data_IF_978859846126
#
_entry.id   IF_978859846126
#
_cell.length_a   1.000
_cell.length_b   1.000
_cell.length_c   1.000
_cell.angle_alpha   90.00
_cell.angle_beta   90.00
_cell.angle_gamma   90.00
#
_symmetry.space_group_name_H-M   'P 1'
#
loop_
_entity.id
_entity.type
_entity.pdbx_description
1 polymer ?
#
# COMPACT_ATOMS: atom_id res chain seq x y z
N UNK A 1 -46.40 52.10 -50.88
CA UNK A 1 -45.51 52.89 -49.98
C UNK A 1 -46.03 52.89 -48.50
N UNK A 2 -45.34 52.00 -47.44
CA UNK A 2 -44.05 52.18 -46.65
C UNK A 2 -43.73 50.89 -45.98
N UNK A 3 -42.55 50.43 -46.26
CA UNK A 3 -42.13 48.82 -45.55
C UNK A 3 -41.11 49.15 -44.85
N UNK A 4 -42.48 48.71 -43.28
CA UNK A 4 -41.20 49.08 -42.27
C UNK A 4 -40.65 47.67 -42.16
N UNK A 5 -39.34 48.41 -41.82
CA UNK A 5 -37.79 48.07 -41.83
C UNK A 5 -38.29 47.68 -40.15
N UNK A 6 -37.62 46.39 -39.17
CA UNK A 6 -37.79 46.33 -37.96
C UNK A 6 -35.53 45.54 -38.44
N UNK A 7 -35.73 46.74 -37.84
CA UNK A 7 -34.25 46.48 -37.44
C UNK A 7 -34.09 45.93 -36.15
N UNK A 8 -33.39 44.75 -36.04
CA UNK A 8 -33.25 43.87 -35.17
C UNK A 8 -31.54 43.86 -35.22
N UNK A 9 -31.05 44.72 -34.43
CA UNK A 9 -30.00 45.30 -33.86
C UNK A 9 -29.41 43.78 -33.11
N UNK A 10 -28.91 42.69 -33.69
CA UNK A 10 -28.26 41.49 -33.13
C UNK A 10 -26.45 42.02 -32.48
N UNK A 11 -26.54 42.16 -31.38
CA UNK A 11 -25.46 43.08 -30.88
C UNK A 11 -24.42 40.93 -30.43
N UNK A 12 -23.61 40.84 -31.71
CA UNK A 12 -22.65 39.95 -31.62
C UNK A 12 -21.67 39.97 -30.34
N UNK A 13 -21.86 39.44 -29.09
CA UNK A 13 -20.96 39.31 -27.86
C UNK A 13 -19.82 38.35 -29.11
N UNK A 14 -18.50 39.28 -28.76
CA UNK A 14 -17.29 37.81 -29.02
C UNK A 14 -16.81 37.32 -27.77
N UNK A 15 -17.55 36.20 -28.08
CA UNK A 15 -16.82 35.14 -26.92
C UNK A 15 -15.02 35.16 -26.70
N UNK A 16 -14.48 36.19 -26.12
CA UNK A 16 -13.20 35.84 -25.94
C UNK A 16 -12.70 34.38 -25.37
N UNK A 17 -12.02 33.69 -26.47
CA UNK A 17 -11.43 32.55 -26.63
C UNK A 17 -9.90 32.65 -25.45
N UNK A 18 -10.05 32.33 -24.70
CA UNK A 18 -8.69 32.61 -23.28
C UNK A 18 -8.01 30.86 -23.96
N UNK A 19 -7.11 31.15 -24.54
CA UNK A 19 -6.32 30.04 -24.40
C UNK A 19 -5.20 29.93 -23.82
N UNK A 20 -4.73 28.71 -22.81
CA UNK A 20 -3.77 28.80 -22.01
C UNK A 20 -2.40 28.68 -22.30
N UNK A 21 -1.48 30.37 -21.83
CA UNK A 21 -0.07 30.40 -23.00
C UNK A 21 0.67 29.25 -22.14
N UNK A 22 1.44 28.59 -23.06
CA UNK A 22 2.56 27.65 -22.73
C UNK A 22 3.68 27.60 -21.63
N UNK A 23 4.00 29.11 -21.58
CA UNK A 23 4.57 29.84 -20.25
C UNK A 23 3.80 29.38 -18.83
N UNK A 24 2.55 29.40 -18.47
CA UNK A 24 1.59 28.96 -18.12
C UNK A 24 1.76 27.45 -17.34
N UNK A 25 1.93 26.67 -18.68
CA UNK A 25 1.65 25.32 -18.75
C UNK A 25 3.40 24.65 -18.29
N UNK A 26 4.40 25.46 -18.60
CA UNK A 26 5.60 25.36 -18.12
C UNK A 26 5.81 25.59 -16.56
N UNK A 27 5.74 26.62 -16.12
CA UNK A 27 5.70 26.73 -14.94
C UNK A 27 5.44 25.86 -13.64
N UNK A 28 3.86 25.81 -14.15
CA UNK A 28 2.97 24.48 -13.59
C UNK A 28 3.70 22.88 -13.79
N UNK A 29 4.40 22.50 -14.62
CA UNK A 29 5.33 21.17 -14.79
C UNK A 29 6.46 21.46 -13.95
N UNK A 30 7.28 22.42 -13.94
CA UNK A 30 8.35 22.96 -12.96
C UNK A 30 7.70 22.52 -11.96
N UNK A 31 7.28 23.60 -11.10
CA UNK A 31 6.51 23.28 -9.77
C UNK A 31 6.02 22.42 -9.60
N UNK A 32 5.12 21.18 -10.12
CA UNK A 32 4.76 20.24 -9.68
C UNK A 32 5.86 19.21 -10.06
N UNK A 33 6.87 19.22 -10.87
CA UNK A 33 8.11 18.19 -10.74
C UNK A 33 9.14 18.23 -9.24
N UNK A 34 9.38 19.77 -8.67
CA UNK A 34 9.55 19.71 -7.60
C UNK A 34 8.77 19.40 -6.43
N UNK A 35 7.50 19.09 -6.55
CA UNK A 35 6.94 18.56 -5.28
C UNK A 35 6.85 17.09 -5.59
N UNK A 36 6.59 16.51 -6.77
CA UNK A 36 6.70 15.60 -6.63
C UNK A 36 8.80 14.47 -6.28
N UNK A 37 9.46 15.01 -6.35
CA UNK A 37 10.60 14.99 -5.83
C UNK A 37 11.07 15.24 -3.93
N UNK A 38 10.29 16.02 -3.70
CA UNK A 38 9.84 15.97 -2.16
C UNK A 38 8.91 15.01 -1.76
N UNK A 39 7.88 14.53 -1.92
CA UNK A 39 6.82 13.74 -1.77
C UNK A 39 7.23 12.39 -2.11
N UNK A 40 7.52 12.10 -3.16
CA UNK A 40 8.13 10.59 -3.36
C UNK A 40 8.73 9.77 -2.43
N UNK A 41 10.50 10.39 -1.26
CA UNK A 41 10.68 9.21 -0.16
C UNK A 41 9.69 9.23 0.82
N UNK A 42 8.95 9.97 1.34
CA UNK A 42 7.53 9.68 2.45
C UNK A 42 6.96 8.45 2.31
N UNK A 43 6.79 8.22 0.51
CA UNK A 43 5.48 7.39 0.24
C UNK A 43 6.04 5.94 0.59
N UNK A 44 7.40 6.14 0.04
CA UNK A 44 8.35 4.58 -0.07
C UNK A 44 8.48 4.01 1.55
N UNK A 45 9.06 5.34 2.56
CA UNK A 45 8.76 4.54 3.80
C UNK A 45 7.71 4.59 4.33
N UNK A 46 6.81 4.90 4.26
CA UNK A 46 5.33 4.46 4.90
C UNK A 46 4.76 2.71 3.91
N UNK A 47 4.73 2.84 2.77
CA UNK A 47 4.53 1.43 2.65
C UNK A 47 5.67 0.03 3.18
N UNK A 48 6.74 0.35 3.33
CA UNK A 48 8.00 0.03 4.04
C UNK A 48 7.54 -0.27 5.73
N UNK A 49 6.92 0.70 6.37
CA UNK A 49 6.72 0.58 7.61
C UNK A 49 5.13 -0.68 7.52
N UNK A 50 4.64 -0.01 6.97
CA UNK A 50 3.21 -0.88 6.24
C UNK A 50 2.82 -2.29 6.23
N UNK A 51 3.96 -2.58 5.28
CA UNK A 51 4.25 -3.93 5.46
C UNK A 51 4.87 -5.12 6.22
N UNK A 52 5.89 -4.02 6.88
CA UNK A 52 6.39 -4.35 8.55
C UNK A 52 5.15 -4.58 9.57
N UNK A 53 4.45 -3.77 9.47
CA UNK A 53 3.07 -3.80 10.41
C UNK A 53 2.44 -5.19 10.25
N UNK A 54 2.07 -5.38 9.23
CA UNK A 54 1.26 -6.69 8.07
C UNK A 54 2.20 -7.95 8.76
N UNK A 55 3.46 -8.33 8.95
CA UNK A 55 4.18 -9.14 9.66
C UNK A 55 4.21 -9.68 10.89
N UNK A 56 4.40 -7.94 11.03
CA UNK A 56 3.96 -8.40 12.60
C UNK A 56 2.70 -9.19 13.04
N UNK A 57 1.67 -8.22 12.82
CA UNK A 57 0.40 -8.35 12.56
C UNK A 57 0.16 -10.39 12.91
N UNK A 58 0.87 -11.14 11.55
CA UNK A 58 0.67 -11.75 11.21
C UNK A 58 1.33 -13.15 12.03
N UNK A 59 2.59 -12.61 12.52
CA UNK A 59 3.11 -13.37 13.46
C UNK A 59 2.16 -13.70 14.91
N UNK A 60 2.39 -12.28 15.17
CA UNK A 60 1.16 -12.04 16.53
C UNK A 60 -0.03 -13.05 16.33
N UNK A 61 -0.86 -13.29 15.35
CA UNK A 61 -2.15 -13.92 15.41
C UNK A 61 -1.50 -15.50 15.67
N UNK A 62 -0.25 -16.11 14.69
CA UNK A 62 0.51 -17.21 14.96
C UNK A 62 0.36 -17.01 16.29
N UNK A 63 1.35 -16.54 17.31
CA UNK A 63 1.58 -16.47 18.76
C UNK A 63 0.39 -16.81 19.37
N UNK A 64 -1.03 -16.47 19.46
CA UNK A 64 -1.99 -16.50 20.15
C UNK A 64 -2.84 -17.80 19.68
N UNK A 65 -2.64 -18.39 18.50
CA UNK A 65 -2.99 -19.71 18.02
C UNK A 65 -2.18 -20.56 18.34
N UNK A 66 -0.76 -20.77 18.55
CA UNK A 66 0.09 -21.38 19.50
C UNK A 66 -0.21 -21.88 20.70
N UNK A 67 -0.57 -20.72 21.31
CA UNK A 67 -1.14 -20.79 22.69
C UNK A 67 -2.31 -21.29 23.21
N UNK A 68 -3.59 -20.84 22.41
CA UNK A 68 -4.22 -21.95 22.21
C UNK A 68 -4.43 -23.27 21.99
N UNK A 69 -3.35 -23.49 21.20
CA UNK A 69 -3.19 -24.91 20.19
C UNK A 69 -2.03 -26.06 21.55
N UNK A 70 -1.01 -24.97 22.19
CA UNK A 70 -1.12 -25.81 23.40
C UNK A 70 -1.62 -25.72 24.76
N UNK A 71 -2.76 -25.07 24.89
CA UNK A 71 -3.36 -24.91 25.89
C UNK A 71 -4.42 -26.57 25.58
N UNK A 72 -4.74 -27.10 24.51
CA UNK A 72 -5.26 -28.21 24.31
C UNK A 72 -4.86 -29.73 24.09
N UNK A 73 -3.69 -29.41 23.32
CA UNK A 73 -2.86 -30.30 23.21
C UNK A 73 -1.13 -30.55 24.15
N UNK A 74 -1.35 -29.71 24.78
CA UNK A 74 0.22 -29.53 25.45
C UNK A 74 1.43 -30.10 24.85
N UNK A 75 0.85 -29.24 23.87
CA UNK A 75 2.37 -29.46 22.73
C UNK A 75 2.23 -28.19 21.46
N UNK A 76 3.55 -27.50 21.55
CA UNK A 76 3.27 -26.91 20.17
C UNK A 76 3.19 -27.55 18.87
N UNK A 77 2.36 -26.55 17.83
CA UNK A 77 2.40 -27.26 16.37
C UNK A 77 3.57 -27.07 16.01
N UNK A 78 4.09 -28.02 15.16
CA UNK A 78 5.10 -27.89 14.46
C UNK A 78 4.93 -27.54 12.75
N UNK A 79 3.97 -27.23 12.30
CA UNK A 79 3.30 -26.85 11.35
C UNK A 79 2.63 -25.83 11.58
N UNK A 80 1.92 -24.78 10.55
CA UNK A 80 1.01 -23.54 10.36
C UNK A 80 -0.50 -24.28 9.74
N UNK A 81 -0.42 -25.55 9.00
CA UNK A 81 -1.53 -26.33 8.68
C UNK A 81 -2.48 -26.73 10.04
N UNK A 82 -1.48 -26.84 10.90
CA UNK A 82 -2.41 -26.84 12.26
C UNK A 82 -2.47 -26.23 13.43
N UNK A 83 -2.16 -24.85 12.89
CA UNK A 83 -3.28 -23.49 13.68
C UNK A 83 -4.03 -23.38 12.80
N UNK A 84 -5.74 -22.68 13.24
CA UNK A 84 -6.59 -22.41 12.87
C UNK A 84 -6.28 -20.73 12.22
N UNK A 85 -5.48 -20.59 11.90
CA UNK A 85 -4.48 -19.04 11.25
C UNK A 85 -4.74 -18.44 9.86
N UNK A 86 -5.55 -18.03 8.76
CA UNK A 86 -5.87 -17.02 7.72
C UNK A 86 -4.39 -15.97 7.27
N UNK A 87 -3.61 -17.19 6.93
CA UNK A 87 -2.54 -15.81 6.39
C UNK A 87 -2.78 -15.74 4.94
N UNK A 88 -2.46 -15.03 4.22
CA UNK A 88 -2.36 -15.07 2.29
C UNK A 88 -1.07 -15.59 2.03
N UNK A 89 -0.87 -16.72 1.72
CA UNK A 89 0.11 -17.48 1.59
C UNK A 89 -0.34 -18.05 -0.54
N UNK A 90 0.61 -16.65 -0.81
CA UNK A 90 0.48 -17.11 -2.64
C UNK A 90 1.08 -15.63 -3.27
N UNK A 91 1.12 -15.84 -4.66
CA UNK A 91 1.88 -14.95 -5.81
C UNK A 91 1.30 -13.56 -5.18
N UNK A 92 0.47 -13.11 -4.24
CA UNK A 92 0.49 -11.51 -3.61
C UNK A 92 1.19 -11.28 -2.47
N UNK A 93 1.74 -12.74 -1.61
CA UNK A 93 2.28 -12.24 -0.43
C UNK A 93 3.44 -11.68 -0.32
N UNK A 94 3.79 -10.94 0.39
CA UNK A 94 4.42 -9.73 0.95
C UNK A 94 5.82 -10.26 1.69
N UNK A 95 5.12 -11.39 2.54
CA UNK A 95 6.02 -12.39 3.34
C UNK A 95 5.62 -13.89 3.79
N UNK A 96 6.63 -14.44 3.80
CA UNK A 96 6.29 -16.12 3.73
C UNK A 96 6.55 -16.01 5.55
N UNK A 97 5.62 -16.68 6.22
CA UNK A 97 5.87 -16.95 7.63
C UNK A 97 6.00 -18.44 7.43
N UNK A 98 7.16 -19.07 8.10
CA UNK A 98 7.75 -20.16 8.44
C UNK A 98 7.82 -20.83 9.72
N UNK A 99 7.40 -21.94 10.72
CA UNK A 99 6.73 -22.36 11.86
C UNK A 99 7.88 -23.60 12.17
N UNK A 100 8.06 -23.41 13.03
CA UNK A 100 8.87 -25.04 14.08
C UNK A 100 8.94 -24.61 15.72
N UNK A 101 7.89 -25.81 15.71
CA UNK A 101 7.44 -26.47 16.92
C UNK A 101 8.32 -27.78 17.38
N UNK A 102 8.10 -27.39 18.74
CA UNK A 102 8.32 -28.54 19.40
C UNK A 102 7.64 -28.88 20.61
N UNK A 103 7.46 -29.94 21.63
CA UNK A 103 6.94 -30.20 23.05
C UNK A 103 7.00 -28.79 24.29
N UNK A 104 8.22 -28.19 23.84
CA UNK A 104 8.76 -27.17 25.34
C UNK A 104 8.49 -25.64 24.48
N UNK A 105 8.45 -25.41 22.93
CA UNK A 105 8.67 -24.43 22.55
C UNK A 105 8.32 -24.26 21.35
N UNK A 106 8.22 -22.80 20.88
CA UNK A 106 7.82 -23.04 19.40
C UNK A 106 8.74 -21.49 18.64
N UNK A 107 9.04 -21.43 17.50
CA UNK A 107 9.67 -20.01 16.95
C UNK A 107 8.88 -19.89 15.65
N UNK A 108 8.17 -19.14 15.49
CA UNK A 108 7.45 -18.56 14.19
C UNK A 108 8.85 -17.40 13.34
N UNK A 109 9.08 -17.41 12.42
CA UNK A 109 9.49 -16.78 11.40
C UNK A 109 9.15 -16.08 10.12
N UNK A 110 8.87 -14.51 9.85
CA UNK A 110 8.02 -13.94 9.10
C UNK A 110 9.69 -13.50 8.10
N UNK A 111 9.67 -13.69 7.18
CA UNK A 111 10.66 -13.28 5.67
C UNK A 111 10.18 -12.80 4.58
N UNK A 112 10.65 -11.61 4.40
CA UNK A 112 10.14 -10.51 3.18
C UNK A 112 11.64 -9.70 2.45
N UNK A 113 10.62 -9.23 1.41
CA UNK A 113 11.42 -8.31 0.94
C UNK A 113 10.99 -7.21 0.90
N UNK A 114 11.33 -6.13 1.89
CA UNK A 114 9.85 -4.95 1.75
C UNK A 114 10.64 -3.88 1.43
N UNK A 115 11.97 -3.36 0.83
CA UNK A 115 12.74 -2.54 0.55
C UNK A 115 13.18 -2.76 -1.09
N UNK A 116 13.03 -4.35 -1.13
CA UNK A 116 13.46 -4.28 -2.87
C UNK A 116 15.00 -4.54 -2.76
N UNK A 117 15.55 -4.52 -1.78
CA UNK A 117 17.22 -5.26 -2.08
C UNK A 117 17.30 -6.51 -1.91
N UNK A 118 18.21 -6.81 -1.50
CA UNK A 118 19.33 -8.49 -1.51
C UNK A 118 19.10 -8.96 -0.86
N UNK A 119 18.68 -8.06 0.84
CA UNK A 119 18.56 -8.48 1.98
C UNK A 119 17.14 -9.04 2.34
N UNK A 120 16.41 -10.14 2.54
CA UNK A 120 15.48 -10.66 3.13
C UNK A 120 15.47 -9.48 4.74
N UNK A 121 14.45 -8.99 5.07
CA UNK A 121 13.51 -8.91 6.44
C UNK A 121 13.18 -10.24 6.64
N UNK A 122 13.70 -10.12 7.99
CA UNK A 122 13.23 -11.18 8.92
C UNK A 122 12.76 -10.90 10.56
N UNK A 123 12.19 -11.23 10.89
CA UNK A 123 11.22 -10.67 12.20
C UNK A 123 10.89 -12.41 12.77
N UNK A 124 11.18 -12.52 14.06
CA UNK A 124 11.15 -13.59 14.46
C UNK A 124 10.05 -13.61 16.02
N UNK A 125 9.52 -14.57 16.23
CA UNK A 125 8.46 -14.64 18.15
C UNK A 125 9.03 -15.87 18.33
N UNK A 126 9.21 -15.86 19.56
CA UNK A 126 9.25 -17.40 20.36
C UNK A 126 8.21 -17.87 21.38
#
# INVERSE_FOLDING_TARGET
MKNGHTFCIISRMKRLRRGFSLLEVMIVVVIIGILATLAYPSLEGYLQRSKQTEAKVGLSAVYTAQKIYFAINQTYADSLSNLDVQLETGGSSRYSITLTGSSSSFTATAKGNLDDDAVLDIWTID
#
